data_IF_822663295079
#
_entry.id   IF_822663295079
#
_cell.length_a   1.000
_cell.length_b   1.000
_cell.length_c   1.000
_cell.angle_alpha   90.00
_cell.angle_beta   90.00
_cell.angle_gamma   90.00
#
_symmetry.space_group_name_H-M   'P 1'
#
loop_
_entity.id
_entity.type
_entity.pdbx_description
1 polymer ?
#
# COMPACT_ATOMS: atom_id res chain seq x y z
N UNK A 1 -2.89 -2.13 -9.27
CA UNK A 1 -1.96 -2.83 -9.60
C UNK A 1 -1.40 -3.40 -7.76
N UNK A 2 -1.37 -4.63 -7.74
CA UNK A 2 -0.83 -5.09 -6.96
C UNK A 2 0.77 -4.86 -6.46
N UNK A 3 1.30 -4.71 -5.55
CA UNK A 3 2.52 -4.55 -5.11
C UNK A 3 3.15 -5.49 -4.17
N UNK A 4 3.62 -6.24 -4.94
CA UNK A 4 4.84 -7.82 -4.35
C UNK A 4 5.61 -7.28 -3.54
N UNK A 5 5.50 -7.02 -2.32
CA UNK A 5 6.44 -6.89 -1.72
C UNK A 5 7.17 -8.45 -1.46
N UNK A 6 8.20 -8.64 -1.46
CA UNK A 6 8.92 -9.69 -1.15
C UNK A 6 9.74 -9.62 0.03
N UNK A 7 8.29 -10.80 0.76
CA UNK A 7 9.04 -10.34 2.03
C UNK A 7 10.11 -12.02 2.34
N UNK A 8 11.54 -11.90 2.88
CA UNK A 8 11.81 -12.44 3.03
C UNK A 8 12.38 -13.03 4.45
N UNK A 9 11.46 -14.25 4.57
CA UNK A 9 11.22 -14.58 6.05
C UNK A 9 12.45 -15.46 6.80
N UNK A 10 13.05 -14.58 7.64
CA UNK A 10 13.97 -15.17 7.86
C UNK A 10 13.66 -15.55 9.46
N UNK A 11 13.93 -17.21 10.07
CA UNK A 11 13.60 -18.22 10.76
C UNK A 11 14.06 -17.85 11.88
N UNK A 12 12.90 -17.52 12.73
CA UNK A 12 13.01 -17.46 14.40
C UNK A 12 11.76 -17.40 15.05
N UNK A 13 11.39 -18.96 14.96
CA UNK A 13 10.57 -19.35 15.68
C UNK A 13 11.53 -19.71 16.96
N UNK A 14 11.56 -19.15 17.95
CA UNK A 14 11.10 -19.49 19.13
C UNK A 14 9.93 -20.45 19.77
N UNK A 15 10.46 -21.53 20.13
CA UNK A 15 9.46 -22.21 20.95
C UNK A 15 8.77 -21.43 22.11
N UNK A 16 7.76 -20.26 21.84
CA UNK A 16 7.08 -20.13 23.00
C UNK A 16 5.57 -20.54 23.38
N UNK A 17 5.58 -21.61 24.20
CA UNK A 17 4.07 -22.19 24.88
C UNK A 17 3.96 -21.33 26.10
N UNK A 18 2.84 -20.30 25.58
CA UNK A 18 2.04 -19.57 26.57
C UNK A 18 0.81 -20.34 26.93
N UNK A 19 0.53 -20.84 28.23
CA UNK A 19 -0.54 -20.98 29.14
C UNK A 19 -0.57 -19.93 29.91
N UNK A 20 -1.80 -19.59 29.64
CA UNK A 20 -3.09 -18.70 30.43
C UNK A 20 -3.60 -20.32 30.89
N UNK A 21 -3.45 -20.08 32.39
CA UNK A 21 -4.41 -20.82 33.38
C UNK A 21 -5.45 -19.90 33.80
N UNK A 22 -7.17 -20.26 33.62
CA UNK A 22 -8.02 -19.25 34.37
C UNK A 22 -9.59 -20.35 33.94
N UNK A 23 -9.36 -21.31 34.88
CA UNK A 23 -10.74 -22.04 35.22
C UNK A 23 -11.89 -20.90 35.37
N UNK A 24 -13.44 -20.79 35.31
CA UNK A 24 -14.48 -21.56 35.35
C UNK A 24 -15.61 -21.74 34.63
N UNK A 25 -16.02 -22.78 34.45
CA UNK A 25 -17.40 -23.21 34.22
C UNK A 25 -17.87 -22.91 32.70
N UNK A 26 -18.05 -23.84 31.61
CA UNK A 26 -19.02 -24.24 30.74
C UNK A 26 -18.55 -25.20 29.86
N UNK A 27 -19.32 -26.07 30.05
CA UNK A 27 -18.97 -27.23 28.35
C UNK A 27 -19.27 -26.82 27.40
N UNK A 28 -18.22 -25.35 27.35
CA UNK A 28 -17.87 -24.51 25.96
C UNK A 28 -17.18 -26.16 24.89
N UNK A 29 -17.49 -26.74 24.30
CA UNK A 29 -16.62 -27.58 23.68
C UNK A 29 -15.59 -26.84 22.68
N UNK A 30 -14.76 -26.68 23.21
CA UNK A 30 -13.35 -25.86 22.16
C UNK A 30 -13.21 -26.99 21.35
N UNK A 31 -13.57 -26.49 20.04
CA UNK A 31 -13.55 -27.45 18.74
C UNK A 31 -12.01 -26.76 18.34
N UNK A 32 -10.99 -27.13 18.98
CA UNK A 32 -9.57 -26.91 18.76
C UNK A 32 -9.50 -27.45 16.87
N UNK A 33 -9.12 -26.87 16.22
CA UNK A 33 -9.40 -26.59 14.79
C UNK A 33 -8.18 -27.36 14.52
N UNK A 34 -7.59 -28.39 15.01
CA UNK A 34 -6.14 -28.89 14.97
C UNK A 34 -5.95 -28.60 13.35
N UNK A 35 -6.14 -28.05 12.91
CA UNK A 35 -5.67 -28.08 11.17
C UNK A 35 -4.01 -28.67 10.81
N UNK A 36 -4.08 -29.66 10.46
CA UNK A 36 -2.97 -30.15 10.72
C UNK A 36 -1.84 -29.80 9.24
N UNK A 37 -0.52 -29.57 9.74
CA UNK A 37 0.46 -28.71 8.98
C UNK A 37 0.43 -28.94 7.49
N UNK A 38 0.32 -30.19 7.48
CA UNK A 38 -0.03 -30.99 5.58
C UNK A 38 -1.26 -30.10 5.11
N UNK A 39 -2.65 -29.76 5.64
CA UNK A 39 -3.56 -29.25 5.19
C UNK A 39 -3.85 -27.67 5.28
N UNK A 40 -2.64 -27.24 6.46
CA UNK A 40 -2.78 -25.76 6.19
C UNK A 40 -1.69 -25.52 5.11
N UNK A 41 -0.92 -26.43 4.92
CA UNK A 41 0.10 -26.07 3.83
C UNK A 41 -0.46 -26.30 2.31
N UNK A 42 -1.39 -27.01 1.93
CA UNK A 42 -2.27 -27.46 1.00
C UNK A 42 -2.93 -26.34 0.22
N UNK A 43 -3.88 -25.99 2.00
CA UNK A 43 -5.10 -24.57 1.90
C UNK A 43 -3.80 -23.55 1.30
N UNK A 44 -2.73 -23.32 1.80
CA UNK A 44 -1.54 -22.14 1.59
C UNK A 44 -1.31 -22.42 0.01
N UNK A 45 -1.00 -23.58 -0.47
CA UNK A 45 -0.63 -23.69 -1.61
C UNK A 45 -1.72 -22.85 -2.57
N UNK A 46 -2.85 -23.87 -2.38
CA UNK A 46 -3.88 -23.68 -3.26
C UNK A 46 -4.30 -21.93 -3.82
N UNK A 47 -4.30 -21.20 -2.42
CA UNK A 47 -4.44 -20.05 -2.58
C UNK A 47 -3.34 -19.08 -3.20
N UNK A 48 -2.22 -19.51 -2.89
CA UNK A 48 -1.22 -18.87 -3.95
C UNK A 48 -1.37 -19.24 -5.00
N UNK A 49 -1.54 -20.34 -5.57
CA UNK A 49 -1.83 -20.91 -6.98
C UNK A 49 -3.11 -20.38 -7.25
N UNK A 50 -3.98 -19.70 -6.66
CA UNK A 50 -5.30 -18.89 -7.20
C UNK A 50 -5.05 -17.32 -7.68
N UNK A 51 -3.87 -17.01 -7.16
CA UNK A 51 -3.51 -15.46 -7.28
C UNK A 51 -2.64 -15.33 -8.04
N UNK A 52 -1.72 -16.48 -8.43
CA UNK A 52 -0.73 -16.73 -9.36
C UNK A 52 -1.23 -16.58 -10.32
N UNK A 53 -1.57 -15.31 -11.05
CA UNK A 53 -2.10 -15.03 -12.48
C UNK A 53 -0.42 -15.27 -13.41
N UNK A 54 -0.95 -16.15 -13.99
CA UNK A 54 -0.23 -16.67 -15.53
C UNK A 54 0.24 -15.15 -15.87
N UNK A 55 1.87 -14.41 -15.89
CA UNK A 55 2.38 -13.23 -16.19
C UNK A 55 2.58 -13.87 -17.60
N UNK A 56 1.56 -13.48 -18.42
CA UNK A 56 1.19 -12.95 -19.66
C UNK A 56 2.26 -12.18 -20.06
N UNK A 57 3.66 -12.13 -20.39
CA UNK A 57 3.96 -10.81 -20.65
C UNK A 57 3.40 -10.31 -22.07
N UNK A 58 2.77 -9.51 -21.67
CA UNK A 58 2.03 -8.61 -22.86
C UNK A 58 2.94 -7.94 -23.52
N UNK A 59 3.24 -8.05 -24.33
CA UNK A 59 4.15 -7.30 -25.86
C UNK A 59 3.50 -5.51 -25.58
N UNK A 60 3.01 -5.46 -24.73
CA UNK A 60 2.62 -3.71 -25.06
C UNK A 60 3.62 -3.21 -24.60
N UNK A 61 4.06 -2.10 -25.54
CA UNK A 61 5.18 -1.33 -25.12
C UNK A 61 4.62 -0.19 -23.88
N UNK A 62 3.40 0.10 -23.31
CA UNK A 62 2.93 0.45 -22.54
C UNK A 62 3.63 -0.06 -20.71
N UNK A 63 3.56 -1.64 -20.78
CA UNK A 63 4.11 -2.16 -19.88
C UNK A 63 5.77 -2.35 -19.64
N UNK A 64 6.31 -2.45 -20.40
CA UNK A 64 7.38 -1.88 -20.91
C UNK A 64 7.79 -0.86 -20.24
N UNK A 65 7.31 0.56 -20.78
CA UNK A 65 7.46 1.51 -20.65
C UNK A 65 7.29 1.51 -18.99
N UNK A 66 6.46 1.07 -18.13
CA UNK A 66 6.12 1.23 -17.21
C UNK A 66 7.10 0.41 -16.07
N UNK A 67 7.22 -0.65 -16.50
CA UNK A 67 8.64 -1.93 -16.04
C UNK A 67 9.82 -0.66 -15.83
N UNK A 68 10.48 -0.65 -17.05
CA UNK A 68 11.63 0.39 -17.42
C UNK A 68 11.50 1.76 -16.23
N UNK A 69 10.29 2.08 -16.20
CA UNK A 69 10.25 3.59 -15.26
C UNK A 69 10.19 2.97 -14.05
N UNK A 70 9.28 1.80 -13.36
CA UNK A 70 9.39 1.69 -12.07
C UNK A 70 11.01 0.98 -11.61
N UNK A 71 11.70 0.16 -12.71
CA UNK A 71 13.07 -0.33 -11.93
C UNK A 71 14.11 1.04 -11.71
N UNK A 72 13.84 2.24 -13.18
CA UNK A 72 14.75 3.28 -12.28
C UNK A 72 14.58 4.29 -11.54
N UNK A 73 12.53 4.58 -11.22
CA UNK A 73 12.31 5.27 -10.62
C UNK A 73 11.90 4.73 -9.16
N UNK A 74 12.09 3.22 -8.70
CA UNK A 74 11.68 2.68 -7.76
C UNK A 74 13.11 2.77 -6.73
N UNK A 75 12.53 3.46 -5.34
CA UNK A 75 13.94 3.27 -4.39
C UNK A 75 13.01 2.75 -2.85
N UNK A 76 13.84 2.69 -1.93
CA UNK A 76 13.21 2.97 -0.37
C UNK A 76 14.03 4.12 0.55
N UNK A 77 13.31 4.52 0.72
CA UNK A 77 13.10 5.72 2.08
C UNK A 77 14.11 5.02 3.16
N UNK A 78 14.29 6.41 3.84
CA UNK A 78 15.03 6.15 5.50
C UNK A 78 14.10 4.71 6.46
N UNK A 79 12.65 5.30 6.66
CA UNK A 79 12.11 4.33 6.82
C UNK A 79 12.00 2.89 6.29
N UNK A 80 12.08 2.29 5.37
CA UNK A 80 12.17 1.18 4.48
C UNK A 80 11.11 1.32 3.65
N UNK A 81 10.41 2.61 3.55
CA UNK A 81 8.81 2.39 2.51
C UNK A 81 9.52 2.51 1.29
N UNK A 82 8.58 2.41 0.26
CA UNK A 82 9.06 2.12 -1.06
C UNK A 82 8.31 3.19 -1.98
N UNK A 83 9.12 3.78 -2.27
CA UNK A 83 9.30 5.25 -2.90
C UNK A 83 8.72 5.16 -4.49
N UNK A 84 7.95 5.02 -5.32
CA UNK A 84 7.73 4.97 -6.89
C UNK A 84 7.28 6.03 -7.31
N UNK A 85 7.95 6.69 -8.44
CA UNK A 85 7.36 7.71 -9.28
C UNK A 85 6.38 6.79 -10.39
N UNK A 86 5.35 7.49 -10.82
CA UNK A 86 4.25 7.13 -11.66
C UNK A 86 4.49 7.60 -13.16
N UNK A 87 4.84 7.11 -13.78
CA UNK A 87 4.98 7.06 -15.02
C UNK A 87 3.53 8.19 -16.10
N UNK A 88 4.03 9.24 -16.55
CA UNK A 88 3.22 9.99 -17.17
C UNK A 88 2.91 9.27 -18.55
N UNK A 89 1.04 9.22 -19.19
CA UNK A 89 0.64 8.59 -20.27
C UNK A 89 1.08 9.48 -21.53
N UNK A 90 1.65 10.76 -21.53
CA UNK A 90 2.03 11.53 -22.75
C UNK A 90 3.26 12.57 -22.34
N UNK A 91 3.68 13.12 -23.30
CA UNK A 91 5.06 14.38 -23.10
C UNK A 91 4.62 15.29 -22.20
N UNK A 92 5.29 15.43 -20.92
CA UNK A 92 4.81 16.75 -20.12
C UNK A 92 4.67 18.02 -20.96
N UNK A 93 5.64 18.59 -22.07
CA UNK A 93 5.14 19.31 -23.11
C UNK A 93 3.93 19.90 -23.14
N UNK A 94 3.06 18.39 -23.12
CA UNK A 94 1.24 19.42 -23.70
C UNK A 94 1.18 19.96 -22.35
N UNK A 95 1.50 19.84 -21.03
CA UNK A 95 0.63 20.47 -19.91
C UNK A 95 0.96 22.33 -20.24
N UNK A 96 1.48 22.66 -20.85
CA UNK A 96 1.54 23.88 -21.17
C UNK A 96 1.58 24.97 -20.26
N UNK A 97 1.20 25.94 -19.68
CA UNK A 97 0.94 26.88 -19.15
C UNK A 97 0.31 26.20 -17.69
N UNK A 98 0.02 24.95 -17.26
CA UNK A 98 -0.96 24.52 -15.88
C UNK A 98 0.03 24.88 -14.83
N UNK A 99 1.36 24.83 -14.62
CA UNK A 99 1.61 25.62 -13.43
C UNK A 99 1.57 26.62 -13.21
N UNK A 100 1.87 27.99 -14.27
CA UNK A 100 1.05 29.53 -14.11
C UNK A 100 -0.12 29.09 -13.12
N UNK A 101 -1.04 29.06 -13.86
CA UNK A 101 -3.09 28.53 -13.20
C UNK A 101 -2.40 27.72 -11.99
N UNK A 102 -1.81 26.76 -11.68
CA UNK A 102 -1.72 26.04 -10.64
C UNK A 102 -1.26 27.32 -9.04
N UNK A 103 -0.85 28.04 -9.90
CA UNK A 103 0.15 28.95 -8.75
C UNK A 103 -0.91 30.00 -8.38
N UNK A 104 -1.54 30.79 -9.48
CA UNK A 104 -2.41 31.27 -9.22
C UNK A 104 -3.59 30.75 -8.47
N UNK A 105 -4.30 29.63 -8.51
CA UNK A 105 -5.48 29.01 -8.15
C UNK A 105 -4.84 29.02 -6.60
N UNK A 106 -3.73 28.43 -6.15
CA UNK A 106 -3.20 28.00 -4.81
C UNK A 106 -3.20 29.79 -4.00
N UNK A 107 -2.42 30.74 -4.87
CA UNK A 107 -2.43 32.13 -4.39
C UNK A 107 -3.85 32.68 -3.78
N UNK A 108 -4.73 32.04 -4.76
CA UNK A 108 -6.28 32.73 -4.26
C UNK A 108 -6.79 32.06 -3.18
N UNK A 109 -6.60 30.78 -2.61
CA UNK A 109 -6.99 30.03 -1.85
C UNK A 109 -6.11 30.55 -0.80
N UNK A 110 -4.70 30.48 -0.62
CA UNK A 110 -4.30 31.60 0.49
C UNK A 110 -4.86 32.88 1.23
N UNK A 111 -4.94 33.68 -0.09
CA UNK A 111 -5.68 35.26 0.29
C UNK A 111 -7.16 34.58 1.07
N UNK A 112 -7.58 33.97 0.39
CA UNK A 112 -9.08 33.08 1.08
C UNK A 112 -8.88 32.75 2.32
N UNK A 113 -8.30 32.31 2.88
CA UNK A 113 -7.82 31.52 4.00
C UNK A 113 -7.30 32.52 4.63
N UNK A 114 -6.34 33.28 4.35
CA UNK A 114 -5.97 34.56 5.83
C UNK A 114 -6.78 35.52 5.84
N UNK A 115 -7.92 35.86 4.78
CA UNK A 115 -9.10 36.70 5.19
C UNK A 115 -9.79 35.94 6.07
N UNK A 116 -10.31 35.11 6.06
CA UNK A 116 -11.50 34.24 7.11
C UNK A 116 -10.66 33.07 8.37
N UNK A 117 -10.63 33.44 9.04
CA UNK A 117 -9.73 32.64 10.42
C UNK A 117 -10.74 30.96 10.39
N UNK A 118 -11.68 31.39 10.65
CA UNK A 118 -13.32 29.83 10.77
C UNK A 118 -12.48 29.24 9.18
N UNK A 119 -12.86 29.35 8.79
CA UNK A 119 -12.15 28.85 7.28
C UNK A 119 -10.88 28.16 7.24
N UNK A 120 -9.89 28.54 7.28
CA UNK A 120 -8.92 28.11 7.80
C UNK A 120 -8.74 27.17 8.79
N UNK A 121 -9.43 27.06 9.86
CA UNK A 121 -9.18 26.15 10.73
C UNK A 121 -10.11 24.99 10.39
N UNK A 122 -11.08 25.30 9.46
CA UNK A 122 -11.55 23.88 8.76
C UNK A 122 -10.95 23.14 8.15
N UNK A 123 -10.35 23.91 6.92
CA UNK A 123 -9.04 23.38 5.95
C UNK A 123 -8.27 22.83 6.42
N UNK A 124 -7.75 23.75 7.79
CA UNK A 124 -6.45 22.98 8.34
C UNK A 124 -6.97 21.24 8.88
N UNK A 125 -7.82 21.63 9.48
CA UNK A 125 -8.59 19.78 10.48
C UNK A 125 -9.09 19.09 9.19
N UNK A 126 -9.50 19.55 7.88
CA UNK A 126 -9.35 18.48 6.44
C UNK A 126 -8.08 17.87 6.30
N UNK A 127 -7.24 18.38 6.47
CA UNK A 127 -6.03 18.22 5.52
C UNK A 127 -5.25 17.34 6.42
N UNK A 128 -5.49 17.65 7.74
CA UNK A 128 -4.85 16.25 8.88
C UNK A 128 -5.27 14.84 8.73
N UNK A 129 -7.12 14.84 8.66
CA UNK A 129 -7.39 13.31 8.11
C UNK A 129 -6.65 12.78 6.80
N UNK A 130 -6.03 13.55 6.51
CA UNK A 130 -5.19 12.69 4.80
C UNK A 130 -3.76 12.24 5.56
N UNK A 131 -3.46 12.99 6.21
CA UNK A 131 -1.69 12.85 6.71
C UNK A 131 -1.12 11.62 7.40
#
# INVERSE_FOLDING_TARGET
MVFQVRAEYTTLIGKSSVFYAGDLLNETKVDCGLVRDEDLNKALQKFWEVENVEIVQTKNNEANLCEEHFMKTHSKDVEGRYVVKMPLKGDPNCLGNSRGIALKRLNALWIKLEKDPQYLKLYREFMQEYE
#
